data_IF_390892294658
#
_entry.id   IF_390892294658
#
_cell.length_a   1.000
_cell.length_b   1.000
_cell.length_c   1.000
_cell.angle_alpha   90.00
_cell.angle_beta   90.00
_cell.angle_gamma   90.00
#
_symmetry.space_group_name_H-M   'P 1'
#
loop_
_entity.id
_entity.type
_entity.pdbx_description
1 polymer ?
#
# COMPACT_ATOMS: atom_id res chain seq x y z
N UNK A 1 -2.21 -26.07 0.90
CA UNK A 1 -1.77 -25.65 0.58
C UNK A 1 -0.38 -25.38 0.36
N UNK A 2 -0.11 -25.03 -0.80
CA UNK A 2 1.56 -25.80 -1.70
C UNK A 2 2.48 -24.60 -1.21
N UNK A 3 2.17 -23.11 -1.18
CA UNK A 3 2.56 -22.11 -0.97
C UNK A 3 2.15 -21.01 -0.08
N UNK A 4 2.62 -20.60 0.95
CA UNK A 4 2.34 -19.65 1.33
C UNK A 4 3.29 -18.33 1.53
N UNK A 5 2.89 -16.91 1.48
CA UNK A 5 4.07 -16.19 1.75
C UNK A 5 3.05 -14.86 2.49
N UNK A 6 3.61 -14.19 3.38
CA UNK A 6 4.66 -14.45 4.55
C UNK A 6 5.38 -16.06 5.04
N UNK A 7 6.14 -16.15 5.22
CA UNK A 7 5.66 -17.57 6.37
C UNK A 7 5.73 -17.13 7.88
N UNK A 8 4.65 -17.69 7.96
CA UNK A 8 4.36 -17.70 9.51
C UNK A 8 4.86 -17.68 10.84
N UNK A 9 5.97 -18.57 10.36
CA UNK A 9 6.99 -18.99 11.61
C UNK A 9 7.92 -17.60 11.58
N UNK A 10 7.58 -16.95 10.91
CA UNK A 10 8.65 -15.44 11.19
C UNK A 10 8.00 -14.31 11.36
N UNK A 11 7.07 -14.38 11.93
CA UNK A 11 6.26 -12.98 12.11
C UNK A 11 5.62 -13.41 13.77
N UNK A 12 5.15 -12.07 13.99
CA UNK A 12 4.74 -11.63 16.01
C UNK A 12 3.75 -12.71 15.74
N UNK A 13 3.15 -13.10 16.62
CA UNK A 13 2.51 -14.24 17.20
C UNK A 13 0.78 -14.11 16.87
N UNK A 14 0.51 -12.75 16.58
CA UNK A 14 -0.65 -12.45 17.13
C UNK A 14 -1.18 -12.33 15.43
N UNK A 15 0.05 -12.05 14.54
CA UNK A 15 -0.08 -11.66 12.96
C UNK A 15 -0.01 -13.26 12.26
N UNK A 16 0.85 -14.10 12.89
CA UNK A 16 0.59 -15.80 12.52
C UNK A 16 -0.29 -16.18 13.11
N UNK A 17 -0.92 -15.83 14.08
CA UNK A 17 -2.03 -16.54 14.72
C UNK A 17 -3.59 -16.18 13.37
N UNK A 18 -3.39 -14.75 13.04
CA UNK A 18 -4.11 -13.84 12.37
C UNK A 18 -4.56 -14.49 10.95
N UNK A 19 -3.19 -14.90 10.49
CA UNK A 19 -2.86 -15.05 9.00
C UNK A 19 -3.18 -17.08 9.40
N UNK A 20 -3.05 -17.30 10.27
CA UNK A 20 -3.26 -19.06 10.61
C UNK A 20 -4.77 -19.31 10.27
N UNK A 21 -5.61 -18.45 10.98
CA UNK A 21 -7.09 -18.70 10.62
C UNK A 21 -7.91 -17.97 9.77
N UNK A 22 -7.19 -17.29 8.70
CA UNK A 22 -7.46 -16.79 7.35
C UNK A 22 -7.49 -17.88 6.91
N UNK A 23 -5.89 -18.68 6.87
CA UNK A 23 -5.74 -19.99 5.84
C UNK A 23 -6.45 -21.45 6.67
N UNK A 24 -7.28 -21.58 7.73
CA UNK A 24 -7.89 -22.32 7.97
C UNK A 24 -9.44 -22.17 7.67
N UNK A 25 -9.81 -20.52 7.27
CA UNK A 25 -11.43 -20.25 6.40
C UNK A 25 -10.99 -20.83 4.78
N UNK A 26 -10.11 -20.75 4.51
CA UNK A 26 -9.83 -20.77 3.12
C UNK A 26 -9.65 -22.25 3.12
N UNK A 27 -9.25 -23.51 3.97
CA UNK A 27 -8.91 -24.67 3.59
C UNK A 27 -10.58 -24.95 3.50
N UNK A 28 -11.35 -24.59 4.67
CA UNK A 28 -12.81 -25.06 4.76
C UNK A 28 -13.65 -24.65 3.81
N UNK A 29 -12.99 -23.93 2.60
CA UNK A 29 -13.93 -23.81 1.58
C UNK A 29 -13.46 -24.65 0.58
N UNK A 30 -12.05 -24.41 0.23
CA UNK A 30 -11.37 -25.64 -0.79
C UNK A 30 -12.16 -27.32 -0.19
N UNK A 31 -12.03 -27.31 1.27
CA UNK A 31 -12.84 -29.23 1.23
C UNK A 31 -14.45 -28.69 0.58
N UNK A 32 -14.90 -28.00 -0.33
CA UNK A 32 -16.12 -28.23 -0.62
C UNK A 32 -15.90 -28.30 -1.69
N UNK A 33 -14.79 -28.22 -2.77
CA UNK A 33 -14.48 -28.42 -4.24
C UNK A 33 -14.69 -27.12 -5.09
N UNK A 34 -15.10 -25.99 -4.44
CA UNK A 34 -15.11 -24.95 -5.53
C UNK A 34 -15.30 -23.77 -4.25
N UNK A 35 -14.42 -22.93 -5.02
CA UNK A 35 -14.66 -21.64 -4.38
C UNK A 35 -16.10 -20.42 -4.68
N UNK A 36 -16.75 -19.87 -3.50
CA UNK A 36 -17.95 -18.94 -4.33
C UNK A 36 -17.27 -17.54 -4.89
N UNK A 37 -17.88 -17.36 -6.01
CA UNK A 37 -17.70 -15.88 -6.63
C UNK A 37 -17.85 -14.78 -5.59
N UNK A 38 -16.95 -13.83 -5.11
CA UNK A 38 -17.27 -12.37 -5.10
C UNK A 38 -18.13 -11.46 -5.82
N UNK A 39 -19.51 -11.20 -5.82
CA UNK A 39 -20.33 -10.53 -6.80
C UNK A 39 -20.04 -11.21 -8.01
N UNK A 40 -19.83 -10.26 -9.00
CA UNK A 40 -19.72 -10.33 -10.37
C UNK A 40 -18.22 -9.81 -10.95
N UNK A 41 -17.23 -10.00 -10.19
CA UNK A 41 -15.48 -10.16 -10.04
C UNK A 41 -15.61 -11.35 -10.53
N UNK A 42 -14.70 -11.42 -11.90
CA UNK A 42 -14.22 -12.78 -12.25
C UNK A 42 -12.61 -13.26 -11.33
N UNK A 43 -11.93 -12.64 -10.82
CA UNK A 43 -10.76 -13.31 -10.44
C UNK A 43 -11.18 -12.97 -8.83
N UNK A 44 -11.91 -12.85 -7.86
CA UNK A 44 -12.32 -12.34 -6.72
C UNK A 44 -13.66 -13.57 -6.00
N UNK A 45 -12.85 -14.38 -4.86
CA UNK A 45 -13.83 -15.29 -4.22
C UNK A 45 -14.24 -15.01 -3.01
N UNK A 46 -15.01 -15.61 -2.34
CA UNK A 46 -15.54 -15.37 -0.79
C UNK A 46 -15.00 -16.62 -0.35
N UNK A 47 -13.96 -16.21 0.85
CA UNK A 47 -13.94 -17.51 1.93
C UNK A 47 -14.72 -16.48 3.41
N UNK A 48 -15.65 -17.78 3.73
CA UNK A 48 -16.19 -17.37 4.70
C UNK A 48 -16.17 -18.49 5.94
N UNK A 49 -16.13 -18.31 6.69
CA UNK A 49 -15.84 -18.86 8.35
C UNK A 49 -17.30 -19.93 8.46
N UNK A 50 -17.42 -21.24 9.23
CA UNK A 50 -18.32 -22.02 9.28
C UNK A 50 -19.69 -22.01 9.70
N UNK A 51 -19.84 -20.60 9.89
CA UNK A 51 -21.17 -19.75 10.24
C UNK A 51 -21.60 -19.33 9.17
N UNK A 52 -20.72 -19.25 7.83
CA UNK A 52 -20.89 -18.97 6.54
C UNK A 52 -20.96 -17.19 6.35
N UNK A 53 -20.19 -17.16 7.39
CA UNK A 53 -19.96 -15.23 7.49
C UNK A 53 -18.74 -15.33 6.54
N UNK A 54 -18.67 -13.97 6.25
CA UNK A 54 -17.78 -13.65 4.72
C UNK A 54 -16.33 -12.90 5.31
N UNK A 55 -15.44 -13.68 5.49
CA UNK A 55 -14.31 -13.50 6.43
C UNK A 55 -12.97 -12.63 5.60
N UNK A 56 -12.87 -13.60 4.52
CA UNK A 56 -11.50 -13.06 3.60
C UNK A 56 -12.56 -12.98 2.11
N UNK A 57 -11.38 -11.78 1.46
CA UNK A 57 -11.37 -12.04 -0.33
C UNK A 57 -10.30 -12.97 -0.60
N UNK A 58 -10.33 -13.73 -1.79
CA UNK A 58 -9.36 -14.85 -2.40
C UNK A 58 -9.05 -14.10 -3.78
N UNK A 59 -8.27 -13.07 -3.89
CA UNK A 59 -8.16 -12.30 -5.11
C UNK A 59 -7.27 -13.68 -5.97
N UNK A 60 -7.77 -13.94 -7.53
CA UNK A 60 -7.05 -15.23 -7.90
C UNK A 60 -6.24 -14.20 -9.05
N UNK A 61 -4.86 -14.63 -9.56
CA UNK A 61 -4.64 -14.33 -10.58
C UNK A 61 -4.01 -15.13 -11.40
N UNK A 62 -3.56 -14.60 -12.24
CA UNK A 62 -2.80 -15.62 -13.49
C UNK A 62 -1.64 -15.70 -13.65
N UNK A 63 -1.90 -17.13 -14.10
CA UNK A 63 -0.24 -17.55 -14.31
C UNK A 63 0.99 -16.97 -14.81
N UNK A 64 2.03 -16.64 -14.10
CA UNK A 64 2.97 -15.22 -14.76
C UNK A 64 2.84 -13.93 -14.07
N UNK A 65 1.43 -14.12 -12.89
CA UNK A 65 1.61 -12.48 -12.23
C UNK A 65 1.81 -12.82 -10.24
N UNK A 66 2.90 -13.72 -10.32
CA UNK A 66 3.41 -14.31 -9.20
C UNK A 66 3.92 -12.94 -8.25
N UNK A 67 4.85 -12.16 -9.25
CA UNK A 67 5.57 -11.34 -8.40
C UNK A 67 4.57 -10.20 -8.04
N UNK A 68 3.29 -9.60 -8.92
CA UNK A 68 2.05 -8.97 -8.64
C UNK A 68 1.63 -9.49 -6.97
N UNK A 69 1.34 -10.55 -6.99
CA UNK A 69 0.65 -11.34 -6.27
C UNK A 69 1.48 -10.93 -4.48
N UNK A 70 2.77 -11.57 -4.96
CA UNK A 70 3.55 -10.95 -3.63
C UNK A 70 3.90 -9.45 -3.58
N UNK A 71 3.48 -8.58 -4.53
CA UNK A 71 3.76 -7.43 -4.07
C UNK A 71 2.92 -7.15 -3.47
N UNK A 72 1.39 -7.50 -3.68
CA UNK A 72 0.29 -7.05 -3.05
C UNK A 72 0.46 -7.49 -1.61
N UNK A 73 0.53 -8.56 -1.02
CA UNK A 73 1.04 -8.47 0.17
C UNK A 73 2.14 -8.23 0.81
N UNK A 74 3.20 -8.12 -0.17
CA UNK A 74 4.73 -7.38 0.60
C UNK A 74 4.28 -5.95 1.60
N UNK A 75 3.07 -5.26 0.52
CA UNK A 75 2.36 -4.05 1.13
C UNK A 75 1.96 -4.10 2.30
N UNK A 76 0.91 -4.55 2.63
CA UNK A 76 0.62 -4.98 4.04
C UNK A 76 2.00 -5.23 5.45
N UNK A 77 2.75 -6.09 4.48
CA UNK A 77 3.64 -6.58 5.67
C UNK A 77 4.54 -4.98 6.06
N UNK A 78 5.14 -4.03 4.90
CA UNK A 78 5.75 -2.74 5.12
C UNK A 78 4.86 -1.82 5.77
N UNK A 79 3.57 -2.05 5.39
CA UNK A 79 2.66 -0.75 6.47
C UNK A 79 3.16 -1.37 7.62
N UNK A 80 3.82 -0.27 8.18
CA UNK A 80 4.09 -0.66 9.71
C UNK A 80 3.17 -0.07 10.51
N UNK A 81 2.70 -0.73 11.80
CA UNK A 81 2.01 0.65 12.78
C UNK A 81 2.65 1.57 13.18
N UNK A 82 2.77 2.48 13.80
CA UNK A 82 2.85 3.97 14.07
C UNK A 82 4.05 3.58 15.36
N UNK A 83 3.90 3.42 15.64
CA UNK A 83 4.71 3.07 17.24
C UNK A 83 6.15 1.68 17.08
N UNK A 84 6.47 0.57 16.01
CA UNK A 84 6.94 -0.38 15.93
C UNK A 84 6.89 -0.90 14.38
N UNK A 85 7.84 -1.38 13.97
CA UNK A 85 8.32 -2.12 12.94
C UNK A 85 7.37 -3.77 13.02
N UNK A 86 6.81 -4.09 12.34
CA UNK A 86 5.81 -5.20 12.09
C UNK A 86 6.41 -6.07 11.95
N UNK A 87 7.65 -6.64 12.54
CA UNK A 87 8.00 -7.48 12.89
C UNK A 87 8.41 -7.88 14.25
N UNK A 88 7.81 -6.81 14.77
CA UNK A 88 8.00 -6.77 16.60
C UNK A 88 6.59 -6.51 16.87
N UNK A 89 5.73 -5.91 16.30
CA UNK A 89 4.53 -5.00 16.68
C UNK A 89 3.52 -6.68 16.73
N UNK A 90 2.93 -6.49 17.80
CA UNK A 90 1.73 -7.46 17.93
C UNK A 90 -0.18 -6.85 17.21
N UNK A 91 0.29 -5.42 16.86
CA UNK A 91 -0.41 -4.74 16.34
C UNK A 91 -0.73 -5.31 14.60
N UNK A 92 -2.09 -5.60 14.22
CA UNK A 92 -2.44 -5.92 12.64
C UNK A 92 -2.42 -4.46 11.86
N UNK A 93 -3.32 -3.77 12.58
CA UNK A 93 -3.25 -2.21 11.66
C UNK A 93 -2.19 -1.53 12.02
N UNK A 94 -1.65 -1.23 10.15
CA UNK A 94 -0.65 -0.83 10.40
C UNK A 94 -1.02 0.62 9.94
N UNK A 95 0.35 1.91 9.77
CA UNK A 95 0.24 3.17 10.01
C UNK A 95 -1.50 3.29 8.84
N UNK A 96 -0.79 2.92 7.72
CA UNK A 96 -1.73 3.58 6.81
C UNK A 96 -3.34 2.36 6.11
N UNK A 97 -3.23 1.47 7.46
CA UNK A 97 -4.57 0.80 7.42
C UNK A 97 -4.29 -0.37 5.87
N UNK A 98 -2.81 -0.66 5.65
CA UNK A 98 -4.03 -1.64 5.01
C UNK A 98 -3.93 -2.95 5.46
N UNK A 99 -4.84 -3.59 4.83
CA UNK A 99 -5.88 -4.98 5.47
C UNK A 99 -4.89 -5.99 5.54
N UNK A 100 -4.80 -6.93 6.25
CA UNK A 100 -3.94 -7.95 6.36
C UNK A 100 -4.35 -8.84 5.07
N UNK A 101 -2.92 -9.52 4.36
CA UNK A 101 -2.47 -9.62 3.23
C UNK A 101 -1.76 -10.74 3.04
N UNK A 102 -2.01 -11.86 2.46
CA UNK A 102 -1.14 -13.02 2.66
C UNK A 102 -0.91 -13.57 1.04
N UNK A 103 -0.25 -14.04 0.42
CA UNK A 103 0.33 -14.62 -0.88
C UNK A 103 -0.50 -16.27 -0.64
N UNK A 104 -1.06 -16.57 -1.29
CA UNK A 104 -0.93 -18.41 -1.26
C UNK A 104 -1.12 -19.29 -2.83
N UNK A 105 -0.99 -20.22 -2.64
CA UNK A 105 -0.85 -21.14 -3.93
C UNK A 105 -1.55 -22.48 -2.96
N UNK A 106 -2.63 -23.04 -4.03
CA UNK A 106 -2.78 -23.91 -3.94
C UNK A 106 -3.51 -25.14 -4.76
N UNK A 107 -4.25 -25.75 -4.44
CA UNK A 107 -5.28 -26.97 -5.77
C UNK A 107 -6.56 -27.42 -5.41
N UNK A 108 -7.22 -27.02 -6.29
CA UNK A 108 -8.59 -27.81 -5.93
C UNK A 108 -8.72 -28.70 -7.10
N UNK A 109 -9.11 -30.19 -6.30
CA UNK A 109 -9.25 -31.24 -7.74
C UNK A 109 -7.76 -30.97 -8.82
N UNK A 110 -7.36 -30.60 -10.15
CA UNK A 110 -6.99 -31.05 -11.23
C UNK A 110 -6.45 -28.82 -11.48
N UNK A 111 -7.18 -28.02 -10.49
CA UNK A 111 -6.84 -27.12 -10.60
C UNK A 111 -6.23 -26.35 -9.73
N UNK A 112 -5.44 -25.74 -10.46
CA UNK A 112 -4.01 -24.72 -9.73
C UNK A 112 -4.79 -22.95 -9.30
N UNK A 113 -4.79 -22.68 -7.98
CA UNK A 113 -5.16 -21.50 -7.74
C UNK A 113 -3.45 -20.63 -7.27
N UNK A 114 -3.45 -19.68 -7.69
CA UNK A 114 -2.33 -18.68 -7.11
C UNK A 114 -2.99 -17.24 -7.21
N UNK A 115 -2.48 -16.66 -5.88
CA UNK A 115 -3.20 -14.86 -5.81
C UNK A 115 -3.31 -14.60 -4.73
N UNK A 116 -3.94 -13.86 -3.95
CA UNK A 116 -3.83 -13.98 -2.26
C UNK A 116 -5.08 -13.74 -1.82
N UNK A 117 -4.89 -13.50 -0.23
CA UNK A 117 -6.09 -13.84 0.58
C UNK A 117 -5.98 -12.79 1.12
N UNK A 118 -7.17 -11.65 1.48
CA UNK A 118 -7.04 -10.66 1.86
C UNK A 118 -8.14 -10.41 2.96
N UNK A 119 -7.98 -10.01 4.10
CA UNK A 119 -9.10 -10.02 5.26
C UNK A 119 -10.49 -9.14 4.49
N UNK A 120 -11.37 -9.40 5.08
CA UNK A 120 -12.89 -8.61 4.17
C UNK A 120 -12.83 -7.65 5.24
N UNK A 121 -13.02 -6.32 4.85
CA UNK A 121 -13.50 -5.22 5.63
C UNK A 121 -14.84 -5.11 4.95
N UNK A 122 -16.15 -4.75 5.92
CA UNK A 122 -17.44 -4.74 4.87
C UNK A 122 -17.41 -2.60 4.97
N UNK A 123 -17.57 -2.10 3.54
CA UNK A 123 -17.25 -0.69 3.36
C UNK A 123 -19.07 -0.04 3.12
N UNK A 124 -19.26 1.34 2.77
CA UNK A 124 -19.94 1.70 2.94
C UNK A 124 -20.19 1.75 1.20
N UNK A 125 -18.87 2.40 0.58
CA UNK A 125 -19.08 2.35 -0.87
C UNK A 125 -16.91 2.82 -0.65
N UNK A 126 -16.64 2.70 -2.53
CA UNK A 126 -15.45 3.78 -2.58
C UNK A 126 -15.42 4.89 -2.59
N UNK A 127 -14.50 5.29 -2.53
CA UNK A 127 -14.48 6.92 -1.80
C UNK A 127 -14.62 8.04 -3.54
N UNK A 128 -15.13 7.25 -4.72
CA UNK A 128 -15.53 7.77 -6.05
C UNK A 128 -17.10 7.84 -5.69
N UNK A 129 -17.44 7.24 -5.27
CA UNK A 129 -19.39 7.16 -5.21
C UNK A 129 -19.50 7.68 -3.60
N UNK A 130 -18.33 8.19 -2.44
CA UNK A 130 -18.76 9.53 -1.68
C UNK A 130 -19.10 10.20 -1.51
N UNK A 131 -20.25 10.63 -0.90
CA UNK A 131 -20.18 12.19 -0.97
C UNK A 131 -19.64 13.19 0.30
N UNK A 132 -17.98 13.53 -0.60
CA UNK A 132 -17.24 13.96 0.09
C UNK A 132 -17.78 15.39 0.82
N UNK A 133 -17.80 15.24 2.37
CA UNK A 133 -17.98 16.56 3.17
C UNK A 133 -16.48 16.72 3.86
N UNK A 134 -15.59 17.63 3.45
CA UNK A 134 -14.11 18.01 4.01
C UNK A 134 -14.04 17.49 5.76
N UNK A 135 -15.36 18.31 6.17
CA UNK A 135 -14.77 18.54 7.65
C UNK A 135 -15.52 17.05 8.60
N UNK A 136 -15.91 16.14 8.00
CA UNK A 136 -16.38 14.69 8.34
C UNK A 136 -15.42 13.93 7.69
N UNK A 137 -14.05 14.07 7.04
CA UNK A 137 -13.54 13.10 6.49
C UNK A 137 -11.81 13.09 7.63
N UNK A 138 -11.74 11.58 7.37
CA UNK A 138 -10.41 11.70 8.53
C UNK A 138 -9.26 11.74 7.58
N UNK A 139 -8.39 12.76 7.78
CA UNK A 139 -7.81 13.65 7.00
C UNK A 139 -6.56 12.65 6.94
N UNK A 140 -6.11 12.67 8.50
CA UNK A 140 -4.91 11.43 8.78
C UNK A 140 -4.64 10.34 7.77
N UNK A 141 -5.84 9.33 7.77
CA UNK A 141 -5.69 8.13 6.99
C UNK A 141 -5.56 9.06 5.82
N UNK A 142 -6.39 9.90 4.86
CA UNK A 142 -5.69 10.06 3.62
C UNK A 142 -4.38 10.66 3.42
N UNK A 143 -3.79 11.16 4.27
CA UNK A 143 -2.26 11.40 4.40
C UNK A 143 -1.57 9.95 4.25
N UNK A 144 -1.98 9.22 5.94
CA UNK A 144 -1.16 7.79 5.44
C UNK A 144 -1.09 7.33 4.57
N UNK A 145 -2.17 7.45 3.98
CA UNK A 145 -2.42 6.54 2.31
C UNK A 145 -1.76 6.92 1.59
N UNK A 146 -1.39 8.17 1.14
CA UNK A 146 -0.73 8.99 0.04
C UNK A 146 0.68 8.98 0.50
N UNK A 147 0.93 9.02 1.83
CA UNK A 147 2.51 8.24 2.35
C UNK A 147 2.83 7.12 1.87
N UNK A 148 1.81 6.26 1.73
CA UNK A 148 2.13 4.77 1.22
C UNK A 148 2.54 4.63 -0.28
N UNK A 149 1.14 4.88 -0.56
CA UNK A 149 0.74 5.30 -2.18
C UNK A 149 2.99 6.27 -2.39
N UNK A 150 2.96 6.96 -2.37
CA UNK A 150 4.55 7.65 -2.87
C UNK A 150 5.63 6.31 -2.38
N UNK A 151 5.67 5.99 -1.03
CA UNK A 151 6.75 5.21 -0.61
C UNK A 151 6.37 3.70 -1.76
N UNK A 152 5.74 3.17 -1.94
CA UNK A 152 5.66 2.34 -3.03
C UNK A 152 5.30 2.11 -4.64
N UNK A 153 5.40 4.13 -4.71
CA UNK A 153 5.40 4.14 -6.45
C UNK A 153 3.83 3.70 -6.94
N UNK A 154 2.78 4.20 -6.62
CA UNK A 154 1.91 3.24 -6.55
C UNK A 154 1.14 4.02 -7.87
N UNK A 155 0.83 3.23 -8.98
CA UNK A 155 0.52 3.92 -10.05
C UNK A 155 -1.07 3.89 -9.95
N UNK A 156 -1.43 2.98 -9.76
CA UNK A 156 -3.33 3.09 -9.91
C UNK A 156 -4.17 3.31 -8.59
N UNK A 157 -3.59 4.58 -7.69
CA UNK A 157 -4.64 4.57 -6.69
C UNK A 157 -5.67 5.20 -6.84
N UNK A 158 -6.63 5.29 -7.97
CA UNK A 158 -8.04 5.67 -8.43
C UNK A 158 -9.07 5.79 -7.32
N UNK A 159 -9.97 5.97 -7.55
CA UNK A 159 -11.25 6.16 -6.94
C UNK A 159 -12.04 5.25 -6.52
N UNK A 160 -11.96 3.93 -6.87
CA UNK A 160 -12.39 2.31 -6.79
C UNK A 160 -11.46 1.70 -5.48
N UNK A 161 -10.12 2.53 -5.80
CA UNK A 161 -8.83 1.74 -4.51
C UNK A 161 -8.93 2.20 -3.22
N UNK A 162 -10.07 3.21 -2.52
CA UNK A 162 -10.11 2.94 -1.16
C UNK A 162 -11.74 2.95 -1.01
N UNK A 163 -12.11 2.33 -0.13
CA UNK A 163 -13.26 1.87 0.97
C UNK A 163 -13.12 3.02 1.79
N UNK A 164 -14.88 3.61 1.71
CA UNK A 164 -14.93 4.06 2.94
C UNK A 164 -15.77 3.22 3.75
N UNK A 165 -15.68 3.94 5.16
CA UNK A 165 -16.79 3.75 6.31
C UNK A 165 -17.25 4.81 6.81
N UNK A 166 -18.30 4.75 7.30
CA UNK A 166 -18.40 6.17 8.65
C UNK A 166 -18.42 5.66 9.89
N UNK A 167 -17.90 6.51 10.93
CA UNK A 167 -17.95 6.18 12.51
C UNK A 167 -19.45 6.49 12.86
N UNK A 168 -19.81 6.22 14.23
CA UNK A 168 -21.28 6.58 14.71
C UNK A 168 -21.48 8.33 14.65
N UNK A 169 -20.29 9.17 14.66
CA UNK A 169 -20.07 10.44 14.50
C UNK A 169 -20.28 10.69 12.63
N UNK A 170 -20.44 10.15 12.27
CA UNK A 170 -20.41 10.26 10.41
C UNK A 170 -19.04 10.52 10.17
N UNK A 171 -17.66 10.18 10.40
CA UNK A 171 -16.81 10.83 9.97
C UNK A 171 -16.75 9.84 9.12
N UNK A 172 -16.33 9.80 8.06
CA UNK A 172 -15.49 8.91 6.95
C UNK A 172 -13.79 8.27 6.99
N UNK A 173 -13.77 7.17 7.51
CA UNK A 173 -12.65 6.33 7.47
C UNK A 173 -12.11 5.43 6.49
N UNK A 174 -10.53 5.54 5.80
CA UNK A 174 -10.56 5.44 4.12
C UNK A 174 -9.35 3.76 4.63
N UNK A 175 -9.85 3.43 3.99
CA UNK A 175 -8.62 1.89 3.94
C UNK A 175 -8.14 1.66 2.46
N UNK A 176 -7.16 1.60 2.30
CA UNK A 176 -6.58 1.42 1.08
C UNK A 176 -6.35 0.00 0.76
N UNK A 177 -6.85 -0.57 -0.89
CA UNK A 177 -7.05 -1.85 -1.35
C UNK A 177 -6.38 -1.79 -2.98
N UNK A 178 -6.39 -3.28 -2.99
CA UNK A 178 -5.44 -3.21 -4.91
C UNK A 178 -4.27 -2.43 -4.56
N UNK A 179 -3.17 -3.20 -4.44
CA UNK A 179 -1.75 -2.63 -4.29
C UNK A 179 -1.20 -3.30 -5.54
N UNK A 180 -1.72 -4.04 -6.59
CA UNK A 180 -0.45 -4.64 -7.64
C UNK A 180 0.17 -3.75 -8.19
N UNK A 181 -0.09 -2.54 -8.62
CA UNK A 181 0.59 -1.85 -9.23
C UNK A 181 1.34 -1.31 -8.82
N UNK A 182 2.08 -1.66 -8.60
CA UNK A 182 3.68 -1.26 -7.48
C UNK A 182 4.89 -0.96 -8.31
N UNK A 183 5.30 -0.09 -8.64
CA UNK A 183 6.73 0.38 -9.40
C UNK A 183 6.57 -0.16 -10.89
N UNK A 184 5.09 0.20 -11.56
CA UNK A 184 5.45 -0.05 -13.04
C UNK A 184 5.59 0.76 -13.82
N UNK A 185 5.69 1.81 -13.31
CA UNK A 185 6.32 2.91 -14.07
C UNK A 185 7.12 3.88 -13.42
N UNK A 186 8.49 2.92 -13.31
CA UNK A 186 9.68 3.35 -12.62
C UNK A 186 9.13 4.67 -11.41
N UNK A 187 9.00 5.74 -11.49
CA UNK A 187 8.61 6.33 -10.20
C UNK A 187 7.79 7.69 -10.64
N UNK A 188 6.81 7.47 -11.33
CA UNK A 188 6.15 7.85 -11.55
C UNK A 188 4.72 7.24 -10.64
N UNK A 189 3.86 7.91 -10.00
CA UNK A 189 2.79 7.67 -9.33
C UNK A 189 1.74 7.70 -10.24
N UNK A 190 1.53 8.55 -11.36
CA UNK A 190 0.24 8.74 -11.72
C UNK A 190 -1.01 9.76 -10.90
N UNK A 191 -1.38 9.89 -11.31
CA UNK A 191 -2.34 10.81 -10.77
C UNK A 191 -3.34 10.11 -9.55
N UNK A 192 -3.10 10.00 -8.43
CA UNK A 192 -3.38 9.56 -7.56
C UNK A 192 -4.83 10.70 -6.74
N UNK A 193 -5.79 9.45 -6.90
CA UNK A 193 -7.65 10.13 -6.45
C UNK A 193 -7.44 10.92 -5.24
N UNK A 194 -6.24 11.02 -4.09
CA UNK A 194 -6.50 11.55 -3.09
C UNK A 194 -5.82 12.78 -3.27
N UNK A 195 -5.01 13.21 -4.31
CA UNK A 195 -4.08 14.46 -4.64
C UNK A 195 -5.40 15.51 -4.25
N UNK A 196 -6.59 15.85 -4.95
CA UNK A 196 -7.51 16.37 -5.10
C UNK A 196 -8.39 17.12 -4.00
N UNK A 197 -7.97 15.93 -2.68
CA UNK A 197 -8.55 16.07 -1.49
C UNK A 197 -7.58 16.34 -0.61
N UNK A 198 -6.50 16.16 -0.21
CA UNK A 198 -5.29 16.66 0.18
C UNK A 198 -4.79 18.00 -0.06
N UNK A 199 -5.41 19.07 0.14
CA UNK A 199 -4.56 20.44 -0.21
C UNK A 199 -3.87 21.24 0.92
N UNK A 200 -3.72 20.75 2.08
CA UNK A 200 -3.38 21.21 3.34
C UNK A 200 -1.99 20.86 3.81
N UNK A 201 -1.54 21.76 4.87
CA UNK A 201 -0.04 21.48 5.50
C UNK A 201 -0.28 20.06 5.85
N UNK A 202 0.70 19.22 6.09
CA UNK A 202 0.62 17.72 6.52
C UNK A 202 2.05 18.65 7.90
N UNK A 203 1.46 19.02 8.91
CA UNK A 203 2.18 19.91 10.30
C UNK A 203 4.03 18.35 10.49
N UNK A 204 4.82 18.87 10.57
CA UNK A 204 5.95 18.27 10.68
C UNK A 204 6.15 18.26 12.65
N UNK A 205 6.80 17.66 13.17
CA UNK A 205 7.76 16.60 13.17
C UNK A 205 8.22 15.25 14.03
N UNK A 206 7.13 14.65 13.51
CA UNK A 206 7.79 13.03 14.41
C UNK A 206 7.78 11.51 13.88
N UNK A 207 7.60 11.78 12.37
CA UNK A 207 7.89 10.74 11.81
C UNK A 207 8.94 10.64 10.87
N UNK A 208 10.24 11.23 11.74
CA UNK A 208 11.75 11.15 10.86
C UNK A 208 12.52 10.26 11.40
N UNK A 209 12.23 9.34 13.00
CA UNK A 209 13.26 8.66 13.29
C UNK A 209 12.61 7.45 13.01
N UNK A 210 11.35 7.05 12.83
CA UNK A 210 11.05 5.77 12.58
C UNK A 210 11.51 4.93 10.84
N UNK A 211 11.51 5.83 10.12
CA UNK A 211 11.98 5.21 8.99
C UNK A 211 13.08 4.80 8.73
N UNK A 212 14.06 4.89 9.65
CA UNK A 212 15.89 4.90 9.44
C UNK A 212 16.09 3.24 9.60
N UNK A 213 14.94 2.48 10.57
CA UNK A 213 15.18 0.88 11.04
C UNK A 213 14.57 0.05 10.32
N UNK A 214 13.79 0.30 9.04
CA UNK A 214 13.16 -0.99 8.25
C UNK A 214 13.88 -1.52 7.31
N UNK A 215 15.04 -1.84 7.27
CA UNK A 215 15.88 -2.87 6.40
C UNK A 215 15.41 -4.37 5.63
N UNK A 216 14.72 -3.60 4.55
CA UNK A 216 14.50 -5.24 4.03
C UNK A 216 14.76 -5.00 2.27
N UNK A 217 14.78 -5.62 1.53
CA UNK A 217 15.22 -6.23 0.22
C UNK A 217 14.48 -6.71 -0.59
N UNK A 218 13.74 -6.17 -1.06
CA UNK A 218 12.33 -6.47 -2.50
C UNK A 218 13.16 -6.49 -3.90
N UNK A 219 12.62 -6.88 -4.40
CA UNK A 219 12.92 -7.05 -6.07
C UNK A 219 13.00 -5.66 -6.72
N UNK A 220 12.08 -4.73 -6.13
CA UNK A 220 12.32 -3.00 -6.39
C UNK A 220 12.48 -2.41 -5.34
N UNK A 221 13.92 -3.46 -4.69
CA UNK A 221 14.43 -2.33 -3.58
C UNK A 221 14.84 -1.29 -3.65
N UNK A 222 15.45 -0.94 -4.72
CA UNK A 222 15.97 0.39 -5.01
C UNK A 222 15.17 1.42 -5.80
N UNK A 223 13.77 1.07 -6.29
CA UNK A 223 12.76 1.92 -6.39
C UNK A 223 11.95 2.30 -5.16
N UNK A 224 12.05 1.47 -4.09
CA UNK A 224 11.16 1.51 -2.87
C UNK A 224 12.35 2.70 -2.21
N UNK A 225 13.71 2.42 -2.24
CA UNK A 225 14.59 3.03 -1.32
C UNK A 225 14.64 4.70 -2.15
N UNK A 226 14.79 4.36 -3.34
CA UNK A 226 14.44 6.28 -3.53
C UNK A 226 13.23 6.93 -3.75
N UNK A 227 11.89 6.15 -3.60
CA UNK A 227 10.85 6.61 -3.55
C UNK A 227 10.62 7.09 -1.78
N UNK A 228 10.84 6.20 -0.86
CA UNK A 228 11.13 6.34 0.71
C UNK A 228 11.99 7.76 1.00
N UNK A 229 13.56 7.84 0.38
CA UNK A 229 14.48 8.47 0.67
C UNK A 229 13.61 10.27 0.01
N UNK A 230 12.85 10.22 -1.35
CA UNK A 230 12.26 11.40 -1.94
C UNK A 230 11.36 11.78 -0.82
N UNK A 231 10.37 11.34 -0.54
CA UNK A 231 9.72 11.08 0.94
C UNK A 231 9.90 11.66 2.12
N UNK A 232 11.09 11.05 2.91
CA UNK A 232 11.91 11.56 4.02
C UNK A 232 12.44 13.06 3.79
N UNK A 233 13.30 13.36 2.31
CA UNK A 233 13.55 14.61 2.50
C UNK A 233 12.57 16.00 2.27
N UNK A 234 11.68 15.19 1.36
CA UNK A 234 10.74 16.71 1.50
C UNK A 234 9.33 16.70 3.06
N UNK A 235 9.76 15.75 3.64
CA UNK A 235 8.99 15.80 4.59
C UNK A 235 10.22 16.05 5.70
N UNK A 236 10.79 15.83 5.71
CA UNK A 236 12.24 16.92 6.56
C UNK A 236 12.33 18.35 6.58
N UNK A 237 11.67 18.85 4.91
CA UNK A 237 12.04 19.87 4.22
C UNK A 237 10.51 20.60 4.20
N UNK A 238 9.56 19.94 4.89
CA UNK A 238 8.36 20.67 5.36
C UNK A 238 7.33 21.05 3.90
N UNK A 239 7.54 20.27 2.96
CA UNK A 239 6.52 19.90 1.90
C UNK A 239 5.81 19.11 2.22
N UNK A 240 4.69 19.88 1.72
CA UNK A 240 3.12 19.36 2.20
C UNK A 240 3.17 18.20 1.46
N UNK A 241 2.16 17.17 1.79
CA UNK A 241 1.41 15.87 0.97
C UNK A 241 1.00 16.73 -0.52
N UNK A 242 0.47 17.83 -0.97
CA UNK A 242 0.00 17.82 -2.07
C UNK A 242 1.09 18.19 -2.97
N UNK A 243 2.14 19.06 -2.50
CA UNK A 243 3.39 19.10 -3.09
C UNK A 243 4.20 18.09 -3.94
N UNK A 244 4.24 16.94 -2.56
CA UNK A 244 5.19 16.12 -3.01
C UNK A 244 4.49 14.84 -3.91
N UNK A 245 2.99 14.93 -3.87
CA UNK A 245 2.01 14.53 -4.47
C UNK A 245 1.95 14.59 -6.36
N UNK A 246 2.21 16.14 -6.38
CA UNK A 246 2.45 16.58 -7.69
C UNK A 246 3.81 16.71 -8.28
N UNK A 247 5.21 16.23 -7.51
CA UNK A 247 6.21 15.86 -7.58
C UNK A 247 6.66 14.91 -8.13
N UNK A 248 5.94 13.59 -7.44
CA UNK A 248 6.06 11.94 -7.46
C UNK A 248 4.89 12.18 -8.54
N UNK A 249 3.71 12.79 -9.42
CA UNK A 249 2.97 12.60 -10.14
C UNK A 249 3.30 13.37 -11.54
N UNK A 250 4.73 14.07 -11.55
CA UNK A 250 5.29 14.64 -13.18
C UNK A 250 4.31 15.76 -13.25
N UNK A 251 3.88 16.82 -12.38
CA UNK A 251 3.04 17.45 -11.96
C UNK A 251 3.46 19.10 -11.85
N UNK A 252 4.84 18.69 -11.50
CA UNK A 252 5.49 19.54 -11.09
C UNK A 252 5.71 20.97 -12.44
N UNK A 253 5.48 21.99 -12.50
CA UNK A 253 5.78 22.83 -13.92
C UNK A 253 6.89 23.15 -14.22
N UNK A 254 8.13 23.11 -13.87
CA UNK A 254 9.43 23.27 -13.36
C UNK A 254 10.05 21.19 -13.18
N UNK A 255 10.31 20.74 -14.63
CA UNK A 255 10.24 19.27 -14.72
C UNK A 255 11.92 18.80 -13.76
N UNK A 256 12.49 19.50 -13.61
CA UNK A 256 13.57 19.27 -12.49
C UNK A 256 13.03 19.01 -11.04
N UNK A 257 11.97 19.36 -10.86
CA UNK A 257 11.08 19.40 -9.31
C UNK A 257 10.32 18.05 -9.56
N UNK A 258 10.52 17.50 -10.54
CA UNK A 258 9.39 16.20 -10.44
C UNK A 258 10.53 14.77 -10.68
N UNK A 259 10.04 13.77 -9.19
CA UNK A 259 11.01 12.50 -8.55
C UNK A 259 11.59 11.73 -10.07
N UNK A 260 10.66 11.53 -11.06
CA UNK A 260 11.46 10.99 -11.93
C UNK A 260 12.25 11.73 -12.84
N UNK A 261 12.27 13.19 -13.06
CA UNK A 261 13.49 13.63 -13.27
C UNK A 261 14.66 13.99 -12.97
N UNK A 262 14.29 13.72 -11.27
CA UNK A 262 15.58 14.36 -10.39
C UNK A 262 16.23 12.29 -10.73
N UNK A 263 15.69 11.18 -10.46
CA UNK A 263 16.77 10.07 -10.37
C UNK A 263 17.09 9.63 -12.45
N UNK A 264 16.28 9.75 -13.11
CA UNK A 264 17.06 10.51 -14.49
C UNK A 264 18.47 10.65 -14.35
N UNK A 265 18.27 12.09 -14.29
CA UNK A 265 19.26 12.94 -14.31
C UNK A 265 20.45 12.73 -13.87
N UNK A 266 20.63 11.39 -12.39
CA UNK A 266 21.64 10.64 -12.47
C UNK A 266 22.42 9.55 -12.77
N UNK A 267 23.65 9.30 -13.13
CA UNK A 267 23.89 8.16 -13.85
C UNK A 267 23.97 7.27 -13.14
N UNK A 268 23.34 5.77 -13.84
CA UNK A 268 23.33 4.49 -12.68
C UNK A 268 24.61 4.20 -12.34
N UNK A 269 25.38 4.13 -11.29
CA UNK A 269 26.85 3.93 -11.20
C UNK A 269 26.79 3.52 -9.45
N UNK A 270 27.70 3.08 -9.58
CA UNK A 270 28.53 2.82 -7.55
C UNK A 270 27.72 4.05 -6.67
N UNK A 271 27.19 3.91 -6.13
CA UNK A 271 26.67 5.42 -5.09
C UNK A 271 25.20 5.43 -5.63
N UNK A 272 24.71 5.36 -6.50
CA UNK A 272 23.18 5.68 -7.50
C UNK A 272 22.47 6.32 -6.38
N UNK A 273 21.87 5.20 -5.20
CA UNK A 273 20.84 5.49 -4.32
C UNK A 273 21.19 7.02 -3.32
N UNK A 274 22.70 7.03 -3.20
CA UNK A 274 23.50 8.13 -2.45
C UNK A 274 23.24 9.57 -3.57
N UNK A 275 23.99 9.73 -4.47
CA UNK A 275 23.80 10.43 -5.39
C UNK A 275 22.35 10.89 -5.96
N UNK A 276 21.57 9.92 -5.69
CA UNK A 276 20.01 10.61 -6.11
C UNK A 276 19.65 11.02 -5.06
N UNK A 277 19.62 10.40 -3.45
CA UNK A 277 19.63 11.49 -2.62
C UNK A 277 19.51 12.55 -2.24
N UNK A 278 20.92 12.94 -2.85
CA UNK A 278 21.73 14.12 -2.58
C UNK A 278 21.55 15.55 -3.60
N UNK A 279 21.09 15.05 -4.91
CA UNK A 279 20.01 15.34 -5.54
C UNK A 279 18.84 15.76 -5.04
N UNK A 280 17.81 14.66 -4.33
CA UNK A 280 16.85 14.85 -4.47
C UNK A 280 16.69 16.33 -3.46
N UNK A 281 18.02 16.00 -2.27
CA UNK A 281 17.70 17.22 -1.00
C UNK A 281 17.70 18.30 -1.47
N UNK A 282 18.47 19.23 -2.47
CA UNK A 282 18.71 19.66 -3.27
C UNK A 282 17.56 20.75 -4.26
N UNK A 283 17.06 19.92 -4.88
CA UNK A 283 16.23 20.11 -5.91
C UNK A 283 14.78 20.17 -5.07
N UNK A 284 14.16 19.42 -4.12
CA UNK A 284 13.67 19.67 -2.59
C UNK A 284 13.60 21.25 -2.12
N UNK A 285 14.88 21.47 -2.05
CA UNK A 285 14.96 22.31 -1.30
C UNK A 285 14.77 23.84 -2.09
N UNK A 286 15.31 24.10 -3.42
CA UNK A 286 15.20 24.60 -4.62
C UNK A 286 13.26 24.86 -4.66
N UNK A 287 12.89 24.17 -4.89
CA UNK A 287 11.15 23.85 -4.65
C UNK A 287 10.78 24.48 -3.56
N UNK A 288 11.14 23.95 -2.34
CA UNK A 288 10.35 24.72 -0.87
C UNK A 288 10.44 26.28 -1.21
N UNK A 289 11.96 27.00 -1.73
CA UNK A 289 11.79 28.52 -1.85
C UNK A 289 11.06 28.79 -2.85
N UNK A 290 10.33 27.76 -3.90
CA UNK A 290 9.81 28.80 -4.90
C UNK A 290 8.02 28.39 -4.24
N UNK A 291 7.81 27.90 -3.46
CA UNK A 291 5.95 27.93 -2.88
C UNK A 291 5.93 29.21 -2.21
#
# INVERSE_FOLDING_TARGET
>A
MEEIFPTLAHLPRQLSTNFQQMIDWLRGCISQGELPKYRDLPNLFRISDEEGRLRCLFKKFDDGDEISAKKEASVYLLDHPMDAHRSESPNIKGFSGVLPTLFVRFSIGNANHMGVLIEYMESLCVIGHYEIKLEKMNMGELVAIGALDIRFGNMDRNQDNILVREDVDGIAHFTPVDHEMIFGNAYNICSPCWLSLVKGSVNSPEDIEFLTLCGWEPTYANEFRVCTNFLKEAVLQGITLHHIGNSAAFKCANFDYNLQMMVNSVENGDNFIVNVRNLMRERLTEYRASL
#
